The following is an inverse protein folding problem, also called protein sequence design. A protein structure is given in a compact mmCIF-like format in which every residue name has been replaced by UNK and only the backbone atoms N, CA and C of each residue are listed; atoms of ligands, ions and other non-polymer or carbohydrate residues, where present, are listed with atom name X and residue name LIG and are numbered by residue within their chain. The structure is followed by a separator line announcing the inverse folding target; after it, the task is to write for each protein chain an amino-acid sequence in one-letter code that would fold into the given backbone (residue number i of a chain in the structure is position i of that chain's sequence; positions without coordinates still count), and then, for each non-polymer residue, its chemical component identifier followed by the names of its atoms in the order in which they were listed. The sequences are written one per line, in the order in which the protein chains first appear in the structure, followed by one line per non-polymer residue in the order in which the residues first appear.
data_IF_493060228470
#
_entry.id   IF_493060228470
#
_cell.length_a   1.000
_cell.length_b   1.000
_cell.length_c   1.000
_cell.angle_alpha   90.00
_cell.angle_beta   90.00
_cell.angle_gamma   90.00
#
_symmetry.space_group_name_H-M   'P 1'
#
loop_
_entity.id
_entity.type
_entity.pdbx_description
1 polymer ?
#
# COMPACT_ATOMS: atom_id res chain seq x y z
N UNK A 1 20.17 22.97 4.76
CA UNK A 1 19.02 22.26 4.89
C UNK A 1 19.20 20.27 4.80
N UNK A 2 19.46 19.52 5.87
CA UNK A 2 19.07 18.70 5.53
C UNK A 2 17.86 18.07 5.15
N UNK A 3 18.04 16.58 4.32
CA UNK A 3 16.68 16.70 3.81
C UNK A 3 15.56 16.06 4.68
N UNK A 4 15.77 15.76 6.01
CA UNK A 4 14.41 16.01 7.02
C UNK A 4 13.85 16.68 7.01
N UNK A 5 14.69 18.08 7.21
CA UNK A 5 14.01 19.58 7.43
C UNK A 5 13.08 20.14 6.58
N UNK A 6 12.91 19.46 5.03
CA UNK A 6 11.82 19.74 4.07
C UNK A 6 11.02 18.47 4.09
N UNK A 7 11.09 17.40 4.48
CA UNK A 7 10.48 16.75 3.25
C UNK A 7 9.88 16.13 5.06
N UNK A 8 10.19 16.21 6.05
CA UNK A 8 9.18 16.14 7.36
C UNK A 8 8.48 16.83 7.76
N UNK A 9 7.98 18.15 7.53
CA UNK A 9 6.75 18.97 7.95
C UNK A 9 5.54 18.61 6.90
N UNK A 10 6.23 18.75 5.57
CA UNK A 10 5.22 17.88 4.30
C UNK A 10 4.71 16.64 5.05
N UNK A 11 5.30 15.69 5.56
CA UNK A 11 4.58 14.16 5.79
C UNK A 11 4.06 14.94 6.80
N UNK A 12 4.08 15.43 7.95
CA UNK A 12 3.03 16.21 9.13
C UNK A 12 2.14 16.37 8.53
N UNK A 13 2.09 17.36 7.54
CA UNK A 13 0.63 17.83 6.66
C UNK A 13 -0.43 16.75 5.86
N UNK A 14 0.34 16.14 5.78
CA UNK A 14 0.00 14.99 4.24
C UNK A 14 -1.03 14.03 5.65
N UNK A 15 0.27 13.59 6.54
CA UNK A 15 -0.67 13.02 8.00
C UNK A 15 -1.90 13.62 8.55
N UNK A 16 -1.77 14.67 8.50
CA UNK A 16 -3.17 15.79 9.41
C UNK A 16 -4.29 15.51 8.54
N UNK A 17 -3.96 15.85 7.20
CA UNK A 17 -5.20 15.91 6.15
C UNK A 17 -5.71 14.45 5.67
N UNK A 18 -4.60 13.40 5.61
CA UNK A 18 -5.42 12.29 5.57
C UNK A 18 -6.07 11.86 7.13
N UNK A 19 -6.10 12.40 8.27
CA UNK A 19 -6.66 12.18 9.18
C UNK A 19 -8.13 12.52 9.32
N UNK A 20 -8.11 14.14 9.12
CA UNK A 20 -9.27 14.88 8.48
C UNK A 20 -10.33 14.23 7.88
N UNK A 21 -9.62 14.07 6.52
CA UNK A 21 -10.20 13.44 5.30
C UNK A 21 -11.14 12.32 5.52
N UNK A 22 -10.29 11.39 6.06
CA UNK A 22 -10.42 9.85 6.27
C UNK A 22 -12.15 9.69 7.48
N UNK A 23 -12.34 10.66 8.48
CA UNK A 23 -12.89 10.81 9.86
C UNK A 23 -14.07 11.70 9.21
N UNK A 24 -13.79 12.99 8.00
CA UNK A 24 -14.99 13.58 7.23
C UNK A 24 -15.66 12.43 6.20
N UNK A 25 -15.08 10.83 5.66
CA UNK A 25 -15.81 10.45 4.88
C UNK A 25 -16.21 9.43 6.00
N UNK A 26 -15.65 8.76 6.87
CA UNK A 26 -16.22 8.30 7.89
C UNK A 26 -17.74 8.58 8.69
N UNK A 27 -17.43 10.15 8.92
CA UNK A 27 -18.93 10.96 9.19
C UNK A 27 -20.17 10.74 8.06
N UNK A 28 -19.55 10.97 6.55
CA UNK A 28 -20.45 11.14 5.51
C UNK A 28 -21.45 10.13 5.24
N UNK A 29 -20.11 8.79 5.07
CA UNK A 29 -21.07 7.33 4.95
C UNK A 29 -21.90 7.33 5.84
N UNK A 30 -21.65 7.79 7.43
CA UNK A 30 -22.65 7.17 8.32
C UNK A 30 -23.64 8.20 8.31
N UNK A 31 -23.58 9.35 8.29
CA UNK A 31 -24.56 10.10 7.75
C UNK A 31 -25.69 10.32 6.44
N UNK A 32 -25.15 9.31 5.66
CA UNK A 32 -25.59 9.22 4.03
C UNK A 32 -27.09 8.46 4.89
N UNK A 33 -28.15 8.67 3.95
CA UNK A 33 -29.57 8.58 4.04
C UNK A 33 -30.19 7.23 2.88
N UNK A 34 -29.15 6.80 1.55
CA UNK A 34 -29.66 6.55 0.53
C UNK A 34 -29.24 4.88 1.25
N UNK A 35 -30.33 3.85 1.24
CA UNK A 35 -30.75 2.84 1.14
C UNK A 35 -30.19 1.51 0.18
N UNK A 36 -29.94 2.42 -1.24
CA UNK A 36 -29.23 1.69 -2.57
C UNK A 36 -27.77 1.21 -2.41
N UNK A 37 -27.27 1.69 -0.93
CA UNK A 37 -25.49 2.26 -0.75
C UNK A 37 -25.72 0.69 0.27
N UNK A 38 -26.60 0.62 1.31
CA UNK A 38 -26.90 -0.28 1.80
C UNK A 38 -25.49 -0.94 2.40
N UNK A 39 -24.85 -1.82 2.40
CA UNK A 39 -24.07 -2.94 3.09
C UNK A 39 -22.68 -2.44 2.28
N UNK A 40 -22.75 -1.68 1.71
CA UNK A 40 -21.43 -1.03 1.18
C UNK A 40 -21.10 -0.55 1.53
N UNK A 41 -21.48 0.75 2.94
CA UNK A 41 -21.12 1.52 3.43
C UNK A 41 -19.64 1.14 4.69
N UNK A 42 -19.90 -0.48 4.81
CA UNK A 42 -19.25 -1.19 6.36
C UNK A 42 -17.76 -1.44 5.55
N UNK A 43 -18.07 -1.65 3.88
CA UNK A 43 -16.74 -1.76 3.18
C UNK A 43 -15.80 -0.69 3.30
N UNK A 44 -16.77 0.42 2.57
CA UNK A 44 -16.16 1.97 3.03
C UNK A 44 -15.52 2.75 4.20
N UNK A 45 -16.36 2.35 5.01
CA UNK A 45 -15.54 2.49 6.75
C UNK A 45 -14.51 1.96 6.77
N UNK A 46 -14.72 0.22 6.74
CA UNK A 46 -13.55 -0.46 6.79
C UNK A 46 -12.66 0.06 6.21
N UNK A 47 -12.60 0.03 5.15
CA UNK A 47 -11.24 1.04 3.91
C UNK A 47 -10.91 2.26 4.45
N UNK A 48 -11.88 3.16 5.30
CA UNK A 48 -11.12 4.68 6.06
C UNK A 48 -10.53 4.38 7.21
N UNK A 49 -10.91 3.25 7.59
CA UNK A 49 -10.10 2.87 9.47
C UNK A 49 -8.40 2.15 8.60
N UNK A 50 -8.57 1.52 7.94
CA UNK A 50 -7.57 1.33 7.17
C UNK A 50 -6.36 1.97 7.30
N UNK A 51 -6.62 2.75 5.90
CA UNK A 51 -6.20 3.92 5.86
C UNK A 51 -5.75 5.24 7.16
N UNK A 52 -6.41 5.69 8.24
CA UNK A 52 -6.06 5.75 9.15
C UNK A 52 -4.95 5.00 10.00
N UNK A 53 -5.57 3.60 10.46
CA UNK A 53 -4.59 2.65 11.00
C UNK A 53 -3.04 3.08 9.96
N UNK A 54 -2.60 2.86 8.38
CA UNK A 54 -1.43 2.89 7.21
C UNK A 54 -1.16 4.51 8.06
N UNK A 55 -1.78 5.39 8.07
CA UNK A 55 -1.21 6.47 8.32
C UNK A 55 -0.52 6.78 9.98
N UNK A 56 -0.97 6.83 10.51
CA UNK A 56 -0.64 6.55 11.77
C UNK A 56 0.61 5.87 12.00
N UNK A 57 0.97 4.54 11.47
CA UNK A 57 1.87 3.54 11.53
C UNK A 57 3.23 4.50 10.31
N UNK A 58 2.49 4.68 9.29
CA UNK A 58 3.69 5.39 8.42
C UNK A 58 4.54 6.61 9.15
N UNK A 59 3.20 7.67 9.86
CA UNK A 59 3.67 8.81 10.86
C UNK A 59 4.71 8.31 11.26
N UNK A 60 4.53 7.35 12.57
CA UNK A 60 5.32 7.20 13.69
C UNK A 60 6.36 6.31 13.35
N UNK A 61 6.88 5.64 12.46
CA UNK A 61 7.94 5.11 11.98
C UNK A 61 8.96 5.99 10.80
N UNK A 62 8.15 6.73 9.76
CA UNK A 62 8.84 7.75 8.58
C UNK A 62 9.44 6.47 7.81
N UNK A 63 9.09 5.83 7.25
CA UNK A 63 10.20 4.73 6.42
C UNK A 63 10.53 5.56 5.39
N UNK A 64 12.16 5.14 5.20
CA UNK A 64 12.97 5.75 4.10
C UNK A 64 13.59 4.77 3.21
N UNK A 65 13.20 4.18 1.77
CA UNK A 65 13.88 3.19 1.12
C UNK A 65 14.91 3.99 0.73
N UNK A 66 16.08 3.09 0.48
CA UNK A 66 17.35 3.41 -0.11
C UNK A 66 17.95 1.95 -1.11
N UNK A 67 18.17 2.62 -2.00
CA UNK A 67 18.73 1.44 -3.16
C UNK A 67 20.55 1.66 -3.19
N UNK A 68 20.82 0.55 -3.48
CA UNK A 68 22.71 0.30 -3.94
C UNK A 68 22.82 -0.38 -4.39
N UNK A 69 23.54 -0.71 -5.51
CA UNK A 69 24.04 -1.90 -6.17
C UNK A 69 22.41 -2.81 -6.42
N UNK A 70 23.15 -3.88 -5.85
CA UNK A 70 22.20 -5.37 -5.63
C UNK A 70 21.36 -5.32 -4.63
N UNK A 71 21.30 -4.14 -3.76
CA UNK A 71 20.77 -4.12 -2.40
C UNK A 71 19.28 -2.85 -2.41
N UNK A 72 18.53 -3.33 -1.90
CA UNK A 72 17.41 -2.74 -1.13
C UNK A 72 17.27 -2.80 0.25
N UNK A 73 17.23 -1.43 1.12
CA UNK A 73 17.61 -1.46 2.36
C UNK A 73 16.12 0.09 2.80
N UNK A 74 15.50 -0.26 4.17
CA UNK A 74 14.88 1.16 4.73
C UNK A 74 15.14 0.85 5.60
N UNK A 75 14.61 2.46 6.44
CA UNK A 75 14.99 2.42 7.90
C UNK A 75 13.94 3.63 8.04
N UNK A 76 13.33 3.51 9.39
CA UNK A 76 12.54 4.28 10.06
C UNK A 76 12.95 5.79 10.44
N UNK A 77 12.41 6.91 10.43
CA UNK A 77 13.14 8.12 10.95
C UNK A 77 12.39 8.96 11.52
N UNK A 78 11.54 8.04 12.35
CA UNK A 78 10.07 8.67 12.48
C UNK A 78 10.04 8.74 14.38
N UNK A 79 9.21 8.13 15.43
CA UNK A 79 9.45 8.45 16.24
C UNK A 79 9.77 6.85 16.83
N UNK A 80 9.56 5.74 16.04
CA UNK A 80 10.08 4.19 16.10
C UNK A 80 10.84 3.85 14.94
N UNK A 81 12.07 3.76 15.19
CA UNK A 81 13.50 3.39 14.51
C UNK A 81 13.76 2.43 14.10
N UNK A 82 13.08 1.36 15.11
CA UNK A 82 13.73 0.01 14.83
C UNK A 82 12.73 -0.94 13.57
N UNK A 83 14.10 -2.14 13.63
CA UNK A 83 13.10 -2.80 12.20
C UNK A 83 11.76 -3.50 12.69
N UNK A 84 11.56 -3.29 13.75
CA UNK A 84 9.97 -3.92 14.42
C UNK A 84 9.21 -2.75 13.23
N UNK A 85 9.43 -1.75 13.98
CA UNK A 85 8.56 -0.66 12.91
C UNK A 85 8.18 -0.80 11.66
N UNK A 86 9.54 -1.07 10.63
CA UNK A 86 9.55 -1.04 9.47
C UNK A 86 8.56 -2.87 9.07
N UNK A 87 8.71 -3.10 9.94
CA UNK A 87 7.89 -4.90 9.49
C UNK A 87 6.32 -4.17 9.43
N UNK A 88 5.97 -3.23 11.32
CA UNK A 88 4.82 -3.01 11.05
C UNK A 88 4.47 -2.22 9.89
N UNK A 89 4.81 -1.19 9.77
CA UNK A 89 4.70 -0.64 8.25
C UNK A 89 4.32 -1.18 6.92
N UNK A 90 4.88 -2.29 6.88
CA UNK A 90 5.16 -2.62 5.76
C UNK A 90 3.90 -3.97 5.87
N UNK A 91 3.88 -4.60 6.60
CA UNK A 91 2.28 -5.37 7.19
C UNK A 91 1.38 -4.44 6.90
N UNK A 92 1.47 -3.49 7.73
CA UNK A 92 0.50 -2.08 7.26
C UNK A 92 -0.09 -1.91 5.68
N UNK A 93 0.71 -1.83 4.94
CA UNK A 93 0.97 -1.49 3.39
C UNK A 93 0.59 -2.55 2.70
N UNK A 94 0.67 -4.15 2.68
CA UNK A 94 0.45 -5.02 2.50
C UNK A 94 -0.68 -5.50 2.93
N UNK A 95 -1.39 -4.63 3.70
CA UNK A 95 -2.76 -5.19 3.72
C UNK A 95 -4.21 -4.63 3.05
N UNK A 96 -3.62 -3.55 1.98
CA UNK A 96 -4.63 -2.57 1.18
C UNK A 96 -4.40 -3.21 0.07
N UNK A 97 -4.18 -4.58 -0.43
CA UNK A 97 -4.16 -4.87 -1.53
C UNK A 97 -5.37 -5.80 -1.33
N UNK A 98 -5.85 -6.66 -0.39
CA UNK A 98 -6.98 -7.81 -0.12
C UNK A 98 -8.09 -6.28 -0.32
N UNK A 99 -8.29 -5.51 0.28
CA UNK A 99 -8.92 -4.20 0.98
C UNK A 99 -9.37 -3.79 -0.22
N UNK A 100 -8.81 -3.77 -1.41
CA UNK A 100 -8.89 -3.73 -3.04
C UNK A 100 -9.81 -4.51 -3.29
N UNK A 101 -9.35 -5.61 -3.42
CA UNK A 101 -9.63 -6.87 -3.83
C UNK A 101 -11.11 -7.16 -3.65
N UNK A 102 -11.37 -6.92 -2.09
CA UNK A 102 -12.94 -7.43 -1.98
C UNK A 102 -13.80 -6.48 -2.39
N UNK A 103 -13.79 -4.94 -2.64
CA UNK A 103 -14.18 -3.72 -3.16
C UNK A 103 -14.34 -4.23 -4.27
N UNK A 104 -13.95 -4.49 -5.43
CA UNK A 104 -13.98 -5.30 -6.83
C UNK A 104 -14.83 -6.33 -6.13
N UNK A 105 -15.02 -7.03 -5.66
CA UNK A 105 -15.68 -8.76 -5.78
C UNK A 105 -16.99 -8.68 -5.10
N UNK A 106 -17.35 -7.52 -4.16
CA UNK A 106 -18.56 -6.54 -3.82
C UNK A 106 -19.12 -6.23 -5.12
N UNK A 107 -18.42 -5.05 -5.95
CA UNK A 107 -19.21 -4.70 -6.83
C UNK A 107 -19.45 -5.88 -7.77
N UNK A 108 -18.35 -6.51 -7.97
CA UNK A 108 -19.46 -8.04 -9.10
C UNK A 108 -20.17 -8.56 -8.20
N UNK A 109 -20.22 -8.96 -7.52
CA UNK A 109 -21.04 -10.35 -6.83
C UNK A 109 -23.05 -9.09 -7.20
N UNK A 110 -22.51 -7.69 -6.20
CA UNK A 110 -24.25 -7.15 -5.98
C UNK A 110 -24.60 -6.92 -7.66
N UNK A 111 -23.82 -6.58 -8.47
CA UNK A 111 -24.28 -6.96 -10.22
C UNK A 111 -24.83 -8.15 -10.60
N UNK A 112 -23.61 -9.19 -10.83
CA UNK A 112 -24.41 -10.07 -10.87
C UNK A 112 -25.21 -11.36 -10.76
N UNK A 113 -25.05 -11.35 -8.86
CA UNK A 113 -25.86 -12.02 -8.40
C UNK A 113 -25.85 -11.68 -6.36
N UNK A 114 -27.01 -10.53 -6.95
CA UNK A 114 -27.23 -9.81 -5.44
C UNK A 114 -27.66 -10.89 -4.37
N UNK A 115 -28.11 -11.85 -4.68
CA UNK A 115 -28.78 -13.28 -3.72
C UNK A 115 -27.73 -13.26 -2.51
N UNK A 116 -26.22 -13.38 -3.13
CA UNK A 116 -25.13 -13.54 -2.07
C UNK A 116 -24.75 -12.90 -1.26
N UNK A 117 -25.60 -11.54 -1.29
CA UNK A 117 -25.45 -10.35 -0.42
C UNK A 117 -25.92 -10.63 1.15
N UNK A 118 -27.02 -11.59 0.89
CA UNK A 118 -27.75 -12.14 2.15
C UNK A 118 -26.39 -12.79 2.78
N UNK A 119 -25.27 -13.36 2.42
CA UNK A 119 -24.04 -14.08 3.17
C UNK A 119 -23.33 -13.08 3.46
N UNK A 120 -23.55 -11.66 3.86
CA UNK A 120 -22.32 -10.52 3.62
C UNK A 120 -21.66 -10.53 5.03
N UNK A 121 -22.06 -11.50 6.00
CA UNK A 121 -21.01 -11.47 7.61
C UNK A 121 -19.80 -12.35 6.77
N UNK A 122 -20.24 -13.83 6.46
CA UNK A 122 -19.25 -14.36 6.04
C UNK A 122 -18.10 -13.56 4.72
N UNK A 123 -18.81 -12.63 4.11
CA UNK A 123 -18.22 -11.87 3.07
C UNK A 123 -17.23 -11.12 4.07
N UNK A 124 -17.41 -10.95 4.76
CA UNK A 124 -16.82 -9.44 5.51
C UNK A 124 -15.85 -10.11 6.85
N UNK A 125 -16.16 -11.62 6.92
CA UNK A 125 -15.45 -12.44 7.85
C UNK A 125 -13.96 -12.88 6.93
N UNK A 126 -14.05 -13.16 5.67
CA UNK A 126 -12.93 -13.81 4.50
C UNK A 126 -12.52 -12.63 3.98
N UNK A 127 -13.17 -10.94 4.30
CA UNK A 127 -12.18 -9.58 3.97
C UNK A 127 -11.27 -9.60 5.12
N UNK A 128 -11.53 -9.58 6.74
CA UNK A 128 -10.92 -9.60 7.73
C UNK A 128 -9.67 -10.72 7.63
N UNK A 129 -9.79 -11.53 7.33
CA UNK A 129 -9.51 -12.42 7.66
C UNK A 129 -8.09 -12.98 6.50
N UNK A 130 -8.79 -12.43 5.31
CA UNK A 130 -7.30 -12.09 4.32
C UNK A 130 -6.61 -11.02 3.72
N UNK A 131 -7.14 -10.09 5.28
CA UNK A 131 -6.58 -8.70 5.30
C UNK A 131 -5.45 -9.32 6.45
N UNK A 132 -6.03 -9.66 7.47
CA UNK A 132 -4.84 -10.28 8.21
C UNK A 132 -3.63 -10.96 8.05
N UNK A 133 -4.43 -12.13 7.03
CA UNK A 133 -2.70 -12.69 6.88
C UNK A 133 -2.10 -11.91 5.52
N UNK A 134 -2.35 -11.29 5.06
CA UNK A 134 -1.81 -10.15 3.72
C UNK A 134 -0.90 -9.32 4.74
N UNK A 135 -1.59 -8.88 6.24
CA UNK A 135 -0.92 -8.16 6.76
C UNK A 135 0.67 -8.76 7.43
N UNK A 136 0.58 -9.97 7.65
CA UNK A 136 1.29 -10.88 8.87
C UNK A 136 2.76 -11.57 7.53
N UNK A 137 1.72 -11.74 6.15
CA UNK A 137 2.71 -12.27 4.64
C UNK A 137 4.21 -11.08 4.87
N UNK A 138 3.29 -9.48 4.87
CA UNK A 138 4.41 -8.81 4.36
C UNK A 138 5.42 -8.21 5.47
N UNK A 139 4.35 -8.21 7.09
CA UNK A 139 5.35 -8.16 7.93
C UNK A 139 6.67 -8.86 7.98
N UNK A 140 6.14 -10.10 7.48
CA UNK A 140 7.13 -11.38 7.83
C UNK A 140 8.38 -11.09 6.36
N UNK A 141 8.18 -10.72 5.14
CA UNK A 141 9.30 -10.30 4.43
C UNK A 141 10.26 -9.37 4.99
N UNK A 142 9.38 -8.61 5.89
CA UNK A 142 10.48 -7.09 6.18
C UNK A 142 11.09 -7.50 7.41
N UNK A 143 10.20 -8.16 8.07
CA UNK A 143 11.39 -8.34 9.38
C UNK A 143 11.99 -9.71 9.47
N UNK A 144 11.79 -10.92 9.03
CA UNK A 144 12.57 -12.24 8.94
C UNK A 144 13.47 -12.42 7.74
N UNK A 145 12.41 -12.12 5.99
CA UNK A 145 13.43 -12.82 5.13
C UNK A 145 14.95 -11.54 4.56
N UNK A 146 14.54 -9.76 4.87
CA UNK A 146 15.02 -8.92 4.71
C UNK A 146 15.65 -8.25 6.16
N UNK A 147 15.80 -9.41 7.13
CA UNK A 147 16.55 -9.28 8.35
C UNK A 147 18.49 -9.32 8.15
N UNK A 148 18.91 -8.36 8.70
CA UNK A 148 20.34 -8.12 8.57
C UNK A 148 20.95 -9.22 9.34
N UNK A 149 21.82 -9.40 8.42
CA UNK A 149 22.65 -10.56 8.84
C UNK A 149 24.60 -9.99 8.16
N UNK A 150 25.53 -11.02 8.74
CA UNK A 150 26.75 -10.40 8.75
C UNK A 150 27.18 -10.32 7.74
N UNK A 151 26.69 -10.64 6.32
CA UNK A 151 26.96 -10.12 5.08
C UNK A 151 26.35 -9.47 4.13
N UNK A 152 24.77 -9.33 4.83
CA UNK A 152 24.34 -7.42 4.44
C UNK A 152 25.02 -6.74 4.87
N UNK A 153 25.54 -6.87 6.28
CA UNK A 153 25.83 -5.29 7.09
C UNK A 153 27.69 -5.09 6.36
N UNK A 154 28.28 -6.58 5.94
CA UNK A 154 29.50 -6.60 5.67
C UNK A 154 29.68 -5.64 4.14
N UNK A 155 28.44 -6.19 3.01
CA UNK A 155 28.55 -5.43 1.85
C UNK A 155 28.16 -3.82 1.80
N UNK A 156 27.10 -3.63 2.99
CA UNK A 156 26.49 -2.33 2.80
C UNK A 156 27.63 -1.16 4.26
N UNK A 157 28.49 -1.49 4.41
CA UNK A 157 29.25 -1.02 5.29
C UNK A 157 30.31 0.28 4.60
N UNK A 158 30.36 0.06 3.47
CA UNK A 158 30.83 1.19 2.94
C UNK A 158 29.84 2.82 2.64
N UNK A 159 28.59 2.17 2.64
CA UNK A 159 27.26 3.40 3.10
C UNK A 159 26.62 4.11 4.40
N UNK A 160 27.08 3.02 5.33
CA UNK A 160 26.63 2.71 7.46
C UNK A 160 27.95 3.47 7.59
N UNK A 161 29.30 3.28 7.26
CA UNK A 161 30.44 4.42 7.16
C UNK A 161 30.88 5.76 6.56
N UNK A 162 29.74 5.75 6.00
CA UNK A 162 29.67 7.39 5.22
C UNK A 162 31.08 7.29 4.07
N UNK A 163 31.39 5.66 3.58
CA UNK A 163 32.51 5.91 2.78
C UNK A 163 31.61 6.34 1.26
N UNK A 164 30.08 6.11 1.01
CA UNK A 164 29.26 6.18 -0.14
C UNK A 164 28.35 6.99 0.35
N UNK A 165 28.22 8.53 -0.53
CA UNK A 165 27.20 9.17 0.11
C UNK A 165 25.99 8.55 -0.86
N UNK A 166 25.03 8.75 -0.18
CA UNK A 166 23.53 8.68 0.19
C UNK A 166 22.92 9.89 0.16
N UNK A 167 21.17 9.74 -0.12
CA UNK A 167 20.74 11.41 -0.05
C UNK A 167 20.30 10.97 1.72
N UNK A 168 20.42 10.15 2.32
CA UNK A 168 19.88 9.93 3.95
C UNK A 168 21.58 10.03 4.60
N UNK A 169 21.53 10.32 5.34
CA UNK A 169 23.04 10.07 6.41
C UNK A 169 22.90 9.15 7.13
N UNK A 170 23.81 7.98 7.45
CA UNK A 170 23.68 6.82 7.81
C UNK A 170 24.97 6.78 8.74
N UNK A 171 25.01 5.68 9.52
CA UNK A 171 26.05 5.50 10.70
C UNK A 171 26.23 4.03 10.99
N UNK A 172 27.25 3.35 11.01
CA UNK A 172 27.41 1.67 11.84
C UNK A 172 26.53 1.48 12.54
N UNK A 173 26.39 2.16 13.97
CA UNK A 173 25.78 1.63 14.69
C UNK A 173 24.05 1.69 15.15
N UNK A 174 23.63 2.14 13.23
CA UNK A 174 21.95 1.88 13.10
C UNK A 174 22.19 0.49 12.06
N UNK A 175 22.88 0.11 11.28
CA UNK A 175 22.61 -0.81 10.25
C UNK A 175 21.58 -1.66 10.71
N UNK A 176 21.90 -2.39 11.98
CA UNK A 176 21.27 -3.41 12.37
C UNK A 176 19.53 -2.86 12.43
N UNK A 177 19.22 -1.51 12.78
CA UNK A 177 17.92 -1.20 12.72
C UNK A 177 16.97 -0.75 10.79
N UNK A 178 17.96 -1.59 9.74
CA UNK A 178 17.48 -1.59 8.86
C UNK A 178 16.82 -2.98 8.58
N UNK A 179 15.84 -2.87 7.70
CA UNK A 179 15.32 -3.95 6.80
C UNK A 179 16.48 -4.12 5.31
N UNK A 180 16.98 -4.92 5.35
CA UNK A 180 18.32 -5.05 4.44
C UNK A 180 17.62 -6.29 3.20
N UNK A 181 17.99 -6.17 2.24
CA UNK A 181 17.55 -7.27 1.29
C UNK A 181 18.88 -7.20 0.36
N UNK A 182 20.02 -7.22 0.21
CA UNK A 182 21.06 -7.96 -0.62
C UNK A 182 20.37 -9.00 -1.64
N UNK A 183 20.43 -9.17 -2.73
CA UNK A 183 20.12 -10.13 -3.67
C UNK A 183 21.60 -10.87 -4.34
N UNK A 184 22.66 -10.38 -4.36
CA UNK A 184 23.27 -10.95 -4.88
C UNK A 184 24.61 -10.31 -4.16
N UNK A 185 26.00 -11.16 -4.05
CA UNK A 185 26.84 -11.40 -2.84
C UNK A 185 28.21 -10.46 -3.63
N UNK A 186 28.20 -10.57 -4.79
CA UNK A 186 28.88 -10.33 -6.21
C UNK A 186 28.49 -9.18 -6.76
N UNK A 187 28.57 -9.86 -8.43
CA UNK A 187 27.83 -8.70 -9.57
C UNK A 187 26.35 -9.74 -9.66
N UNK A 188 25.38 -8.79 -10.31
CA UNK A 188 23.88 -8.88 -10.43
C UNK A 188 24.28 -10.66 -11.29
N UNK A 189 22.94 -12.11 -10.76
CA UNK A 189 23.16 -13.07 -10.86
C UNK A 189 24.40 -14.00 -10.75
N UNK A 190 25.45 -13.45 -9.44
CA UNK A 190 26.20 -13.91 -9.05
C UNK A 190 26.05 -13.98 -7.36
N UNK A 191 26.24 -15.50 -6.94
CA UNK A 191 26.50 -15.61 -5.42
C UNK A 191 24.72 -15.27 -5.15
N UNK A 192 23.54 -16.09 -5.43
CA UNK A 192 22.28 -15.75 -4.84
C UNK A 192 22.05 -15.38 -3.78
N UNK A 193 21.43 -14.22 -3.38
CA UNK A 193 21.02 -14.51 -1.66
C UNK A 193 19.59 -15.14 -1.71
N UNK A 194 19.31 -16.41 -1.43
CA UNK A 194 18.11 -16.87 -1.59
C UNK A 194 16.84 -16.61 -0.54
N UNK A 195 17.37 -16.30 0.74
CA UNK A 195 16.72 -15.48 1.63
C UNK A 195 16.16 -14.08 1.01
N UNK A 196 16.69 -13.25 0.65
CA UNK A 196 16.57 -12.08 0.41
C UNK A 196 15.18 -12.10 -1.00
N UNK A 197 16.13 -13.00 -1.92
CA UNK A 197 15.27 -13.27 -3.78
C UNK A 197 13.79 -13.74 -3.20
N UNK A 198 13.67 -15.13 -2.24
CA UNK A 198 12.68 -15.73 -1.92
C UNK A 198 11.63 -14.46 -1.03
N UNK A 199 11.76 -13.47 -0.03
CA UNK A 199 10.76 -12.62 0.22
C UNK A 199 10.52 -11.39 -1.13
N UNK A 200 11.45 -11.48 -1.77
CA UNK A 200 10.97 -10.42 -2.94
C UNK A 200 9.89 -10.94 -3.97
N UNK A 201 10.40 -12.09 -4.16
CA UNK A 201 9.19 -13.08 -5.03
C UNK A 201 8.28 -13.44 -4.60
N UNK A 202 8.23 -13.66 -3.30
CA UNK A 202 6.72 -13.52 -2.26
C UNK A 202 6.12 -12.38 -2.22
N UNK A 203 6.51 -11.09 -2.20
CA UNK A 203 5.86 -9.65 -2.22
C UNK A 203 5.45 -9.63 -3.77
N UNK A 204 6.43 -9.61 -4.80
CA UNK A 204 6.16 -9.68 -6.49
C UNK A 204 4.96 -10.30 -6.56
N UNK A 205 5.16 -11.58 -6.37
CA UNK A 205 3.87 -12.61 -6.46
C UNK A 205 2.78 -11.77 -5.70
N UNK A 206 2.76 -11.45 -4.73
CA UNK A 206 1.23 -11.29 -4.14
C UNK A 206 1.05 -10.18 -4.64
N UNK A 207 1.60 -9.01 -5.27
CA UNK A 207 1.19 -7.92 -6.08
C UNK A 207 0.35 -8.12 -7.32
N UNK A 208 0.81 -9.03 -7.50
CA UNK A 208 0.71 -9.69 -9.04
C UNK A 208 -0.65 -10.52 -8.76
N UNK A 209 -0.89 -11.12 -8.62
CA UNK A 209 -2.03 -11.78 -7.92
C UNK A 209 -3.39 -10.80 -7.80
N UNK A 210 -3.09 -9.98 -6.80
CA UNK A 210 -3.66 -8.86 -6.60
C UNK A 210 -4.33 -8.20 -7.48
N UNK A 211 -3.43 -7.40 -8.47
CA UNK A 211 -3.62 -6.68 -9.85
C UNK A 211 -4.29 -7.56 -10.75
N UNK A 212 -4.03 -8.67 -10.89
CA UNK A 212 -4.70 -10.01 -12.43
C UNK A 212 -6.53 -10.14 -11.19
N UNK A 213 -6.11 -9.93 -9.79
CA UNK A 213 -7.61 -10.43 -9.37
C UNK A 213 -8.50 -8.84 -9.70
N UNK A 214 -7.69 -7.71 -9.25
CA UNK A 214 -8.59 -6.62 -9.73
C UNK A 214 -8.87 -6.69 -11.67
N UNK A 215 -7.84 -6.92 -12.00
CA UNK A 215 -8.36 -6.38 -13.26
C UNK A 215 -9.21 -7.49 -14.02
N UNK A 216 -9.49 -8.81 -13.75
CA UNK A 216 -10.48 -9.60 -14.30
C UNK A 216 -11.97 -9.08 -13.47
N UNK A 217 -11.84 -8.95 -12.37
CA UNK A 217 -12.96 -8.32 -11.69
C UNK A 217 -13.33 -7.07 -12.87
N UNK A 218 -12.72 -5.73 -12.98
CA UNK A 218 -12.76 -4.66 -13.64
C UNK A 218 -13.15 -5.26 -15.10
N UNK A 219 -12.81 -6.36 -15.84
CA UNK A 219 -13.35 -6.76 -17.31
C UNK A 219 -14.86 -7.27 -16.99
N UNK A 220 -14.97 -7.78 -15.55
CA UNK A 220 -16.37 -8.72 -15.35
C UNK A 220 -17.68 -7.62 -15.52
N UNK A 221 -17.11 -6.82 -14.38
CA UNK A 221 -18.41 -5.50 -13.84
C UNK A 221 -18.52 -4.76 -14.94
N UNK A 222 -17.63 -4.01 -16.09
CA UNK A 222 -17.67 -3.84 -17.26
C UNK A 222 -18.52 -4.82 -18.41
N UNK A 223 -18.71 -5.70 -18.55
CA UNK A 223 -19.17 -6.77 -19.22
C UNK A 223 -20.75 -6.63 -18.66
N UNK A 224 -21.07 -6.90 -17.30
CA UNK A 224 -22.38 -6.90 -16.58
C UNK A 224 -23.10 -5.87 -16.59
N UNK A 225 -22.14 -5.11 -16.76
CA UNK A 225 -23.00 -3.25 -16.60
C UNK A 225 -23.90 -3.14 -17.88
N UNK A 226 -22.76 -3.64 -18.61
CA UNK A 226 -23.78 -3.13 -20.66
C UNK A 226 -24.49 -4.03 -20.85
N UNK A 227 -25.05 -5.18 -20.05
CA UNK A 227 -25.73 -6.47 -19.97
C UNK A 227 -27.12 -6.17 -19.24
N UNK A 228 -26.73 -6.35 -18.42
CA UNK A 228 -27.58 -6.19 -17.30
C UNK A 228 -29.09 -5.02 -16.82
N UNK A 229 -28.28 -3.74 -16.77
CA UNK A 229 -28.66 -2.83 -16.34
C UNK A 229 -29.32 -2.16 -17.59
N UNK A 230 -31.26 -2.46 -17.90
CA UNK A 230 -31.85 -1.92 -18.62
C UNK A 230 -32.12 -0.14 -17.46
N UNK A 231 -32.04 0.14 -16.30
CA UNK A 231 -32.69 1.33 -15.90
C UNK A 231 -31.39 1.94 -16.25
N UNK A 232 -31.87 3.86 -16.68
CA UNK A 232 -30.46 4.42 -16.56
C UNK A 232 -30.11 5.00 -15.25
N UNK A 233 -30.85 4.94 -14.04
CA UNK A 233 -30.56 5.48 -12.89
C UNK A 233 -29.92 4.93 -12.39
N UNK A 234 -29.84 3.52 -12.16
CA UNK A 234 -29.45 2.00 -11.62
C UNK A 234 -27.74 2.19 -12.26
N UNK A 235 -27.53 2.52 -13.74
CA UNK A 235 -26.67 2.30 -14.68
C UNK A 235 -25.75 3.44 -14.22
N UNK A 236 -25.81 4.69 -14.06
CA UNK A 236 -25.31 6.00 -13.77
C UNK A 236 -24.72 5.78 -12.11
N UNK A 237 -25.63 4.99 -11.60
CA UNK A 237 -25.01 4.97 -9.88
C UNK A 237 -23.62 3.95 -9.84
N UNK A 238 -24.25 2.58 -10.63
CA UNK A 238 -23.13 1.88 -10.90
C UNK A 238 -21.71 2.34 -11.78
N UNK A 239 -22.43 2.95 -12.42
CA UNK A 239 -20.74 3.70 -13.30
C UNK A 239 -20.40 4.40 -12.58
N UNK A 240 -21.01 4.94 -11.71
CA UNK A 240 -19.83 6.01 -10.64
C UNK A 240 -19.12 5.60 -9.46
N UNK A 241 -19.69 4.76 -8.93
CA UNK A 241 -19.37 3.50 -8.28
C UNK A 241 -18.10 2.99 -8.37
N UNK A 242 -17.92 2.13 -9.95
CA UNK A 242 -17.22 1.50 -10.68
C UNK A 242 -15.96 2.53 -11.12
N UNK A 243 -16.25 3.86 -11.54
CA UNK A 243 -15.56 4.72 -11.81
C UNK A 243 -14.65 5.32 -10.56
N UNK A 244 -15.10 5.23 -9.37
CA UNK A 244 -14.90 5.94 -7.72
C UNK A 244 -13.85 4.73 -7.74
N UNK A 245 -13.68 3.16 -7.81
CA UNK A 245 -13.07 2.26 -7.55
C UNK A 245 -12.12 2.25 -8.29
N UNK A 246 -11.94 2.42 -9.78
CA UNK A 246 -11.29 2.25 -10.42
C UNK A 246 -9.91 3.52 -10.14
N UNK A 247 -10.67 5.10 -9.95
CA UNK A 247 -8.93 5.46 -9.53
C UNK A 247 -9.05 5.25 -7.85
N UNK A 248 -9.71 4.77 -7.16
CA UNK A 248 -9.07 4.48 -5.99
C UNK A 248 -8.05 3.32 -6.10
N UNK A 249 -8.22 2.67 -7.09
CA UNK A 249 -6.87 1.20 -7.68
C UNK A 249 -6.06 1.73 -8.18
N UNK A 250 -6.03 2.48 -9.17
CA UNK A 250 -5.04 3.25 -10.50
C UNK A 250 -4.18 4.17 -9.97
N UNK A 251 -4.60 5.06 -8.96
CA UNK A 251 -4.22 5.97 -8.31
C UNK A 251 -3.28 5.59 -7.56
N UNK A 252 -3.27 4.95 -6.70
CA UNK A 252 -2.77 4.81 -5.65
C UNK A 252 -1.43 3.39 -6.00
N UNK A 253 -2.25 2.59 -7.21
CA UNK A 253 -1.65 1.70 -8.15
C UNK A 253 -0.11 2.89 -8.45
N UNK A 254 -0.15 3.51 -9.51
CA UNK A 254 0.21 4.64 -10.33
C UNK A 254 1.43 5.08 -9.43
N UNK A 255 1.30 5.26 -8.37
CA UNK A 255 1.27 6.56 -7.44
C UNK A 255 2.53 6.48 -6.33
N UNK A 256 1.84 4.87 -5.70
CA UNK A 256 2.53 4.45 -4.75
C UNK A 256 2.66 2.75 -4.44
N UNK A 257 2.12 2.28 -5.01
CA UNK A 257 2.62 0.96 -5.21
C UNK A 257 3.44 0.52 -6.30
N UNK A 258 3.64 1.07 -7.59
CA UNK A 258 4.40 0.92 -8.32
C UNK A 258 5.66 1.30 -8.09
N UNK A 259 6.05 2.65 -7.74
CA UNK A 259 7.51 2.99 -7.39
C UNK A 259 8.00 2.51 -6.11
N UNK A 260 7.10 1.79 -5.25
CA UNK A 260 7.99 0.96 -4.10
C UNK A 260 8.24 -0.02 -4.75
N UNK A 261 7.33 -0.65 -5.15
CA UNK A 261 7.30 -2.47 -5.25
C UNK A 261 8.83 -2.35 -6.39
N UNK A 262 8.81 -1.49 -7.57
CA UNK A 262 9.74 -1.35 -8.45
C UNK A 262 11.48 -1.11 -7.52
N UNK A 263 11.11 -0.12 -6.45
CA UNK A 263 12.40 -0.05 -5.55
C UNK A 263 12.90 -1.42 -5.18
N UNK A 264 12.41 -2.25 -4.58
CA UNK A 264 12.40 -3.48 -4.15
C UNK A 264 13.11 -4.71 -5.36
N UNK A 265 12.22 -4.43 -6.45
CA UNK A 265 12.66 -5.65 -7.35
C UNK A 265 13.67 -5.51 -7.90
N UNK A 266 13.60 -3.70 -8.94
CA UNK A 266 14.80 -4.04 -9.51
C UNK A 266 16.26 -3.74 -9.19
N UNK A 267 16.65 -4.00 -8.03
CA UNK A 267 17.72 -4.10 -7.79
C UNK A 267 18.12 -5.46 -7.78
N UNK A 268 17.02 -6.49 -7.93
CA UNK A 268 17.46 -7.92 -8.16
C UNK A 268 17.89 -7.95 -9.55
N UNK A 269 17.67 -6.90 -10.51
CA UNK A 269 18.55 -7.30 -12.38
C UNK A 269 19.67 -6.43 -11.99
N UNK A 270 20.13 -5.62 -11.35
CA UNK A 270 20.83 -5.04 -11.04
C UNK A 270 21.00 -3.26 -11.14
N UNK A 271 19.72 -2.74 -10.94
CA UNK A 271 19.30 -1.64 -11.36
C UNK A 271 18.93 -0.55 -9.98
N UNK A 272 19.74 -0.15 -9.30
CA UNK A 272 19.45 0.78 -8.14
C UNK A 272 18.69 2.10 -8.69
N UNK A 273 17.48 2.19 -7.80
CA UNK A 273 16.71 3.58 -8.10
C UNK A 273 16.71 4.71 -6.67
N UNK A 274 18.02 5.26 -6.98
CA UNK A 274 18.42 6.13 -6.44
C UNK A 274 17.84 7.36 -5.67
N UNK A 275 16.99 7.82 -6.67
CA UNK A 275 15.47 8.65 -6.58
C UNK A 275 14.21 8.23 -5.46
N UNK A 276 14.50 7.07 -5.23
CA UNK A 276 13.29 6.56 -3.92
C UNK A 276 12.90 7.06 -3.09
N UNK A 277 14.18 7.00 -2.53
CA UNK A 277 14.47 7.63 -1.35
C UNK A 277 14.07 9.43 -0.86
N UNK A 278 13.96 9.84 -2.24
CA UNK A 278 13.24 11.47 -2.78
C UNK A 278 11.75 11.19 -2.61
N UNK A 279 11.15 10.54 -3.47
CA UNK A 279 10.16 10.02 -3.79
C UNK A 279 8.96 9.32 -3.28
N UNK A 280 9.37 8.29 -3.03
CA UNK A 280 8.87 7.37 -2.23
C UNK A 280 8.22 7.46 -0.83
N UNK A 281 9.00 7.99 0.09
CA UNK A 281 8.27 8.47 1.26
C UNK A 281 6.64 9.96 1.39
N UNK A 282 7.12 10.57 0.08
CA UNK A 282 6.00 11.33 -0.16
C UNK A 282 4.92 10.32 -0.70
N UNK A 283 4.96 9.53 -2.05
CA UNK A 283 4.32 9.07 -2.62
C UNK A 283 3.49 8.11 -1.72
N UNK A 284 4.12 7.59 -0.68
CA UNK A 284 3.19 6.40 0.17
C UNK A 284 2.80 7.31 1.23
N UNK A 285 2.73 8.69 1.70
CA UNK A 285 2.23 9.71 3.00
C UNK A 285 1.20 9.95 2.25
N UNK A 286 0.71 10.38 0.71
CA UNK A 286 -0.13 11.13 0.45
C UNK A 286 -1.27 9.90 -0.54
N UNK A 287 -1.19 8.83 -0.37
CA UNK A 287 -2.10 8.00 -1.46
C UNK A 287 -3.59 7.90 0.35
N UNK A 288 -3.24 7.74 1.38
CA UNK A 288 -4.15 7.79 2.14
C UNK A 288 -5.17 9.17 2.53
N UNK A 289 -4.65 9.97 1.82
CA UNK A 289 -4.97 11.45 1.47
C UNK A 289 -5.76 11.37 0.50
N UNK A 290 -5.39 10.95 -0.35
CA UNK A 290 -6.58 11.12 -1.72
C UNK A 290 -7.12 9.70 -1.99
N UNK A 291 -7.47 9.01 -1.13
CA UNK A 291 -8.77 7.74 -0.80
C UNK A 291 -9.55 8.27 -0.78
N UNK A 292 -9.76 9.39 0.58
CA UNK A 292 -11.03 9.55 0.80
C UNK A 292 -11.46 10.68 -0.08
N UNK A 293 -10.72 11.93 -0.48
CA UNK A 293 -11.07 12.96 -1.34
C UNK A 293 -11.52 12.08 -2.67
N UNK A 294 -11.04 11.11 -3.43
CA UNK A 294 -11.67 10.77 -4.80
C UNK A 294 -13.25 10.03 -4.26
N UNK A 295 -13.33 9.48 -2.86
CA UNK A 295 -14.52 8.68 -2.89
C UNK A 295 -15.51 9.75 -2.51
N UNK A 296 -15.11 11.04 -2.10
CA UNK A 296 -16.53 12.28 -1.59
C UNK A 296 -16.56 12.69 -3.56
N UNK A 297 -15.45 13.29 -3.65
CA UNK A 297 -15.71 13.98 -5.27
C UNK A 297 -16.12 12.95 -6.33
N UNK A 298 -16.16 11.54 -6.28
CA UNK A 298 -16.78 10.90 -7.56
C UNK A 298 -18.33 10.60 -7.32
N UNK A 299 -18.83 10.20 -5.96
CA UNK A 299 -19.82 9.84 -5.06
C UNK A 299 -20.64 11.22 -5.31
N UNK A 300 -21.89 11.25 -5.71
CA UNK A 300 -22.37 12.61 -5.66
C UNK A 300 -23.17 12.58 -4.35
N UNK A 301 -23.71 11.79 -3.78
CA UNK A 301 -24.53 11.90 -2.47
C UNK A 301 -23.54 12.15 -1.39
N UNK A 302 -22.09 11.57 -1.74
CA UNK A 302 -21.17 11.80 -0.74
C UNK A 302 -20.73 13.69 -0.79
N UNK A 303 -20.70 14.30 -1.83
CA UNK A 303 -20.77 15.78 -2.22
C UNK A 303 -21.69 16.19 -1.87
N UNK A 304 -23.44 15.66 -1.74
CA UNK A 304 -24.30 16.55 -1.06
C UNK A 304 -25.21 16.45 0.20
N UNK A 305 -24.10 15.58 0.93
CA UNK A 305 -24.26 15.32 2.34
C UNK A 305 -23.23 16.16 3.36
#
# INVERSE_FOLDING_TARGET
PTFKEITYPCQVLFAILACIFNVVLIFIVQRSTNRDIGTYRILITYFALSDLYYTIVHFVVYPIPENYGNAFFVRGHGYYRELLGIALYFGAYGHAFPILIFHFLYRLLAIKHPQFLRYFSFFLFALIVTTAVSNAIWFSIFYWFFHPDSESLRILTPIFNGSIPLPVAHYIESAEQHAQAVYWTLNTYEDPRWRNLCGALVMGSCMATSYTIIVYCCFRINGYLKERLKSAKAMLLHHQLFRSLMYQSFVPLLTAYLPAGTSVIMPVFGFPIISVALAGPYACATHPLFDPIVLILTITEFRLA
#
